data_IF_689497470225
#
_entry.id   IF_689497470225
#
_cell.length_a   1.000
_cell.length_b   1.000
_cell.length_c   1.000
_cell.angle_alpha   90.00
_cell.angle_beta   90.00
_cell.angle_gamma   90.00
#
_symmetry.space_group_name_H-M   'P 1'
#
loop_
_entity.id
_entity.type
_entity.pdbx_description
1 polymer ?
#
# COMPACT_ATOMS: atom_id res chain seq x y z
N UNK A 1 -3.29 30.99 3.11
CA UNK A 1 -4.30 29.91 3.37
C UNK A 1 -5.11 30.14 1.57
N UNK A 2 -5.18 31.81 1.18
CA UNK A 2 -6.36 32.37 0.22
C UNK A 2 -6.36 30.74 -1.11
N UNK A 3 -4.94 31.05 -1.69
CA UNK A 3 -4.32 30.44 -2.70
C UNK A 3 -4.98 28.73 -2.83
N UNK A 4 -4.98 28.29 -1.63
CA UNK A 4 -5.11 26.97 -1.75
C UNK A 4 -6.32 26.41 -1.33
N UNK A 5 -7.10 27.57 -0.95
CA UNK A 5 -8.56 27.32 -0.74
C UNK A 5 -9.53 27.52 -2.34
N UNK A 6 -8.62 28.22 -3.12
CA UNK A 6 -8.95 28.62 -4.46
C UNK A 6 -8.45 27.65 -5.05
N UNK A 7 -7.77 26.68 -4.98
CA UNK A 7 -7.45 25.61 -5.95
C UNK A 7 -8.05 24.30 -5.66
N UNK A 8 -9.08 24.26 -3.86
CA UNK A 8 -9.90 23.13 -3.60
C UNK A 8 -11.53 23.49 -4.12
N UNK A 9 -11.78 25.03 -4.22
CA UNK A 9 -13.07 24.99 -4.52
C UNK A 9 -13.73 24.87 -6.30
N UNK A 10 -12.45 25.05 -6.68
CA UNK A 10 -12.02 24.80 -8.66
C UNK A 10 -11.48 23.29 -8.91
N UNK A 11 -11.40 22.62 -8.01
CA UNK A 11 -11.06 20.97 -8.08
C UNK A 11 -11.92 19.80 -7.67
N UNK A 12 -12.30 19.72 -6.36
CA UNK A 12 -12.82 19.31 -5.89
C UNK A 12 -14.13 19.66 -5.19
N UNK A 13 -14.12 21.26 -4.27
CA UNK A 13 -15.37 21.91 -3.70
C UNK A 13 -15.65 21.60 -2.86
N UNK A 14 -15.91 20.27 -2.32
CA UNK A 14 -16.25 19.34 -1.43
C UNK A 14 -15.30 18.24 -1.00
N UNK A 15 -15.45 18.19 0.73
CA UNK A 15 -14.61 16.66 1.19
C UNK A 15 -16.03 15.67 1.52
N UNK A 16 -15.82 14.41 1.33
CA UNK A 16 -17.19 13.46 2.09
C UNK A 16 -17.40 14.04 3.26
N UNK A 17 -18.99 14.38 3.55
CA UNK A 17 -18.59 14.88 5.21
C UNK A 17 -19.34 13.71 5.76
N UNK A 18 -19.49 12.73 5.90
CA UNK A 18 -19.48 11.48 7.00
C UNK A 18 -17.89 11.25 7.76
N UNK A 19 -17.10 11.01 6.59
CA UNK A 19 -15.26 10.72 7.10
C UNK A 19 -15.02 11.61 7.75
N UNK A 20 -15.14 13.32 7.37
CA UNK A 20 -15.35 14.43 8.18
C UNK A 20 -15.79 14.40 9.68
N UNK A 21 -17.13 14.22 10.08
CA UNK A 21 -17.51 13.78 11.18
C UNK A 21 -16.99 12.66 11.95
N UNK A 22 -16.91 11.46 11.35
CA UNK A 22 -15.72 10.68 11.53
C UNK A 22 -14.93 10.89 12.40
N UNK A 23 -14.04 11.51 11.72
CA UNK A 23 -12.54 12.23 12.02
C UNK A 23 -12.76 13.24 13.08
N UNK A 24 -13.66 14.05 13.16
CA UNK A 24 -13.32 14.76 13.93
C UNK A 24 -14.31 14.71 15.63
N UNK A 25 -15.07 13.21 15.21
CA UNK A 25 -15.29 12.36 16.82
C UNK A 25 -14.09 11.67 16.93
N UNK A 26 -13.47 11.32 16.27
CA UNK A 26 -12.33 10.41 16.68
C UNK A 26 -10.88 11.43 17.39
N UNK A 27 -10.85 12.90 17.02
CA UNK A 27 -10.00 13.86 17.73
C UNK A 27 -10.33 14.43 18.46
N UNK A 28 -11.65 14.31 19.01
CA UNK A 28 -12.64 15.13 20.22
C UNK A 28 -12.61 14.00 21.55
N UNK A 29 -12.40 12.50 20.86
CA UNK A 29 -12.31 11.74 21.85
C UNK A 29 -10.33 11.84 22.44
N UNK A 30 -9.61 11.39 21.43
CA UNK A 30 -8.36 11.15 21.76
C UNK A 30 -8.11 13.00 22.54
N UNK A 31 -8.51 13.78 22.12
CA UNK A 31 -8.08 14.93 22.82
C UNK A 31 -8.50 14.97 24.94
N UNK A 32 -10.11 14.35 24.82
CA UNK A 32 -10.05 14.08 26.00
C UNK A 32 -9.84 12.93 26.79
N UNK A 33 -8.65 12.17 26.58
CA UNK A 33 -7.44 10.75 26.64
C UNK A 33 -6.18 11.40 26.98
N UNK A 34 -5.96 12.62 26.05
CA UNK A 34 -4.78 13.16 25.75
C UNK A 34 -3.48 12.82 27.19
N UNK A 35 -2.45 11.62 26.77
CA UNK A 35 -1.26 11.77 27.62
C UNK A 35 -2.29 10.82 28.34
N UNK A 36 -3.37 10.27 28.62
CA UNK A 36 -3.66 9.25 29.31
C UNK A 36 -3.49 7.81 28.59
N UNK A 37 -2.77 6.62 29.84
CA UNK A 37 -2.77 5.15 29.12
C UNK A 37 -3.57 4.56 28.37
N UNK A 38 -4.93 5.32 28.35
CA UNK A 38 -6.34 4.57 28.02
C UNK A 38 -6.41 5.38 26.36
N UNK A 39 -6.02 6.22 25.63
CA UNK A 39 -5.42 7.15 24.56
C UNK A 39 -4.74 6.01 23.32
N UNK A 40 -5.22 6.22 22.29
CA UNK A 40 -4.79 5.46 21.04
C UNK A 40 -3.35 6.39 20.60
N UNK A 41 -3.39 7.15 21.05
CA UNK A 41 -1.92 7.87 20.66
C UNK A 41 -1.17 7.58 21.43
N UNK A 42 -1.08 6.96 22.67
CA UNK A 42 -0.34 6.36 23.83
C UNK A 42 -0.20 4.85 23.56
N UNK A 43 -1.10 4.01 23.12
CA UNK A 43 -1.34 2.66 22.92
C UNK A 43 -0.70 1.90 22.04
N UNK A 44 -1.23 3.07 20.56
CA UNK A 44 -0.76 2.44 19.05
C UNK A 44 1.13 2.70 18.84
N UNK A 45 1.60 3.63 19.26
CA UNK A 45 3.06 3.62 19.45
C UNK A 45 3.73 2.24 20.33
N UNK A 46 3.57 2.24 20.94
CA UNK A 46 3.77 1.27 22.01
C UNK A 46 3.53 -0.14 21.33
N UNK A 47 2.31 -0.25 20.99
CA UNK A 47 2.02 -1.69 20.20
C UNK A 47 3.02 -1.77 18.93
N UNK A 48 2.74 -0.48 18.08
CA UNK A 48 3.82 -0.38 16.78
C UNK A 48 5.67 -1.06 17.05
N UNK A 49 5.83 0.04 18.33
CA UNK A 49 7.53 -0.30 18.45
C UNK A 49 7.36 -2.17 19.00
N UNK A 50 6.97 -2.52 19.65
CA UNK A 50 7.26 -4.02 19.73
C UNK A 50 7.13 -4.67 18.26
N UNK A 51 6.14 -4.39 17.37
CA UNK A 51 6.70 -4.94 16.44
C UNK A 51 7.30 -4.46 15.53
N UNK A 52 8.10 -3.50 15.70
CA UNK A 52 9.40 -3.16 15.13
C UNK A 52 10.46 -3.80 15.38
N UNK A 53 10.39 -4.16 16.55
CA UNK A 53 11.67 -5.05 17.33
C UNK A 53 12.08 -6.27 17.24
N UNK A 54 10.14 -6.46 16.98
CA UNK A 54 10.30 -8.24 16.38
C UNK A 54 10.41 -8.55 15.00
N UNK A 55 10.19 -7.19 14.11
CA UNK A 55 11.03 -7.11 12.69
C UNK A 55 12.33 -7.11 12.46
N UNK A 56 12.48 -6.48 13.51
CA UNK A 56 14.22 -6.03 13.17
C UNK A 56 15.10 -7.31 13.52
N UNK A 57 14.74 -8.17 15.13
CA UNK A 57 15.09 -9.30 15.20
C UNK A 57 15.19 -10.22 14.17
N UNK A 58 14.28 -10.68 13.47
CA UNK A 58 13.12 -11.73 12.29
C UNK A 58 14.14 -11.15 11.21
N UNK A 59 14.82 -10.25 10.27
CA UNK A 59 15.25 -9.59 9.48
C UNK A 59 16.82 -9.99 9.69
N UNK A 60 17.07 -9.50 10.89
CA UNK A 60 18.82 -10.05 11.21
C UNK A 60 19.12 -11.59 11.25
N UNK A 61 18.30 -12.18 11.63
CA UNK A 61 18.43 -13.32 11.48
C UNK A 61 18.72 -14.20 10.33
N UNK A 62 18.10 -13.26 9.30
CA UNK A 62 18.90 -13.42 7.63
C UNK A 62 19.38 -13.24 6.82
N UNK A 63 20.88 -12.65 7.68
CA UNK A 63 21.96 -11.89 7.93
C UNK A 63 21.32 -10.38 6.84
N UNK A 64 20.19 -10.18 6.92
CA UNK A 64 19.64 -8.41 6.24
C UNK A 64 20.14 -7.54 7.43
N UNK A 65 20.43 -6.17 7.04
CA UNK A 65 21.01 -5.16 7.85
C UNK A 65 19.64 -3.85 8.12
N UNK A 66 18.80 -3.90 8.90
CA UNK A 66 17.70 -3.11 9.25
C UNK A 66 18.60 -2.08 10.11
N UNK A 67 17.73 -0.77 9.20
CA UNK A 67 18.15 0.70 9.92
C UNK A 67 16.55 1.09 10.78
N UNK A 68 17.02 1.58 11.80
CA UNK A 68 16.11 1.64 13.37
C UNK A 68 15.82 2.94 13.04
N UNK A 69 14.14 2.28 12.63
CA UNK A 69 13.52 3.78 12.86
C UNK A 69 12.89 4.23 14.01
N UNK A 70 12.90 5.50 13.91
CA UNK A 70 12.56 6.36 15.35
C UNK A 70 11.13 7.06 15.36
N UNK A 71 10.36 6.60 13.73
CA UNK A 71 9.09 6.57 13.68
C UNK A 71 8.49 5.94 12.89
N UNK A 72 7.22 6.42 12.02
CA UNK A 72 6.70 5.91 10.60
C UNK A 72 6.06 3.98 11.26
N UNK A 73 5.70 3.75 9.89
CA UNK A 73 5.39 2.44 9.64
C UNK A 73 6.35 1.23 8.89
N UNK A 74 7.25 2.50 8.46
CA UNK A 74 8.59 1.30 7.92
C UNK A 74 9.97 1.35 8.50
N UNK A 75 10.67 0.14 8.10
CA UNK A 75 11.87 0.48 8.34
C UNK A 75 12.47 -0.17 7.00
N UNK A 76 13.82 0.34 6.51
CA UNK A 76 14.86 0.53 5.71
C UNK A 76 15.44 -0.59 6.24
N UNK A 77 15.92 -2.01 5.08
CA UNK A 77 17.16 -2.72 5.43
C UNK A 77 18.14 -3.06 4.06
N UNK A 78 19.45 -2.52 4.47
CA UNK A 78 20.48 -2.76 3.14
C UNK A 78 20.55 -3.97 3.59
N UNK A 79 20.94 -4.25 1.83
CA UNK A 79 20.93 -5.28 0.96
C UNK A 79 22.34 -5.52 0.45
N UNK A 80 23.44 -4.03 0.59
CA UNK A 80 24.63 -4.45 -0.08
C UNK A 80 25.52 -5.50 0.30
N UNK A 81 25.27 -6.76 1.30
CA UNK A 81 25.96 -8.01 1.63
C UNK A 81 25.13 -8.65 0.70
N UNK A 82 24.07 -8.75 0.30
CA UNK A 82 23.18 -9.68 -0.68
C UNK A 82 23.86 -9.09 -2.14
N UNK A 83 23.88 -7.97 -2.47
CA UNK A 83 24.39 -7.43 -3.60
C UNK A 83 26.10 -7.85 -3.55
N UNK A 84 26.98 -7.64 -2.75
CA UNK A 84 28.11 -8.59 -3.15
C UNK A 84 28.05 -9.91 -3.68
N UNK A 85 27.24 -10.59 -2.91
CA UNK A 85 27.14 -11.94 -3.04
C UNK A 85 26.35 -12.70 -3.74
N UNK A 86 25.43 -12.03 -4.63
CA UNK A 86 24.54 -12.43 -5.82
C UNK A 86 24.63 -11.28 -6.52
N UNK A 87 25.63 -10.68 -7.26
CA UNK A 87 24.96 -9.36 -8.07
C UNK A 87 24.40 -9.71 -9.28
N UNK A 88 24.07 -11.30 -9.28
CA UNK A 88 23.62 -11.14 -10.74
C UNK A 88 22.18 -11.54 -10.97
N UNK A 89 21.54 -10.24 -10.71
CA UNK A 89 19.67 -10.97 -10.43
C UNK A 89 19.14 -10.41 -12.01
N UNK A 90 18.93 -11.45 -12.30
CA UNK A 90 17.60 -11.10 -13.50
C UNK A 90 17.22 -9.59 -13.43
N UNK A 91 17.07 -8.71 -14.52
CA UNK A 91 16.70 -7.44 -14.48
C UNK A 91 16.60 -6.97 -16.11
N UNK A 92 16.35 -5.91 -16.14
CA UNK A 92 16.85 -5.19 -17.34
C UNK A 92 17.84 -4.13 -17.07
N UNK A 93 18.56 -3.62 -18.03
CA UNK A 93 20.51 -3.22 -18.37
C UNK A 93 20.31 -2.29 -17.17
N UNK A 94 19.62 -0.92 -17.19
CA UNK A 94 19.14 0.00 -15.99
C UNK A 94 18.74 -0.13 -14.82
N UNK A 95 18.16 -1.62 -14.75
CA UNK A 95 17.04 -1.67 -13.45
C UNK A 95 18.26 -1.62 -12.11
N UNK A 96 17.35 -0.96 -11.14
CA UNK A 96 18.72 -0.90 -9.94
C UNK A 96 18.23 -2.40 -9.14
N UNK A 97 19.44 -2.07 -8.23
CA UNK A 97 19.55 -4.05 -7.94
C UNK A 97 18.71 -3.89 -6.98
N UNK A 98 18.26 -3.34 -6.22
CA UNK A 98 16.56 -3.35 -5.12
C UNK A 98 15.75 -3.85 -5.56
N UNK A 99 15.15 -3.48 -6.56
CA UNK A 99 14.09 -3.54 -7.92
C UNK A 99 14.20 -5.42 -7.87
N UNK A 100 15.24 -5.88 -8.17
CA UNK A 100 15.65 -7.23 -9.23
C UNK A 100 15.57 -8.29 -7.86
N UNK A 101 16.38 -8.04 -6.66
CA UNK A 101 16.13 -8.23 -5.69
C UNK A 101 14.82 -8.36 -5.02
N UNK A 102 14.02 -7.55 -4.67
CA UNK A 102 12.30 -7.86 -4.76
C UNK A 102 11.42 -8.54 -5.78
N UNK A 103 12.03 -8.73 -6.93
CA UNK A 103 11.62 -9.68 -7.84
C UNK A 103 11.94 -10.73 -7.27
N UNK A 104 12.91 -10.92 -7.28
CA UNK A 104 13.50 -12.25 -6.47
C UNK A 104 13.34 -12.93 -5.22
N UNK A 105 13.11 -11.62 -4.20
CA UNK A 105 12.08 -12.42 -3.38
C UNK A 105 10.98 -12.70 -3.10
N UNK A 106 10.31 -12.03 -3.83
CA UNK A 106 8.52 -11.93 -4.00
C UNK A 106 8.42 -14.09 -4.37
N UNK A 107 9.43 -14.04 -5.66
CA UNK A 107 9.27 -15.38 -6.24
C UNK A 107 10.43 -16.31 -5.47
N UNK A 108 11.09 -16.17 -4.45
CA UNK A 108 11.57 -17.54 -4.22
C UNK A 108 11.44 -17.07 -2.59
N UNK A 109 11.09 -16.51 -1.99
CA UNK A 109 11.02 -16.81 -0.40
C UNK A 109 9.51 -16.05 0.30
N UNK A 110 8.67 -15.74 -0.89
CA UNK A 110 7.26 -15.29 -0.56
C UNK A 110 6.94 -14.41 0.39
N UNK A 111 7.87 -13.20 0.40
CA UNK A 111 8.38 -11.79 0.85
C UNK A 111 8.22 -11.07 0.05
N UNK A 112 7.44 -9.62 0.58
CA UNK A 112 7.30 -8.23 -0.74
C UNK A 112 7.95 -7.31 0.32
N UNK A 113 8.77 -6.84 -0.28
CA UNK A 113 9.53 -5.58 0.33
C UNK A 113 9.15 -4.33 -0.70
N UNK A 114 9.34 -2.83 -0.37
CA UNK A 114 9.05 -1.96 -1.55
C UNK A 114 10.89 -1.46 -1.60
N UNK A 115 11.03 -1.42 -2.63
CA UNK A 115 12.84 -1.10 -3.51
C UNK A 115 12.85 -0.05 -3.03
N UNK A 116 13.79 0.76 -2.81
CA UNK A 116 14.01 2.28 -2.02
C UNK A 116 14.19 3.21 -3.00
N UNK A 117 15.22 2.58 -4.10
CA UNK A 117 15.17 3.22 -5.23
C UNK A 117 14.15 4.19 -6.57
N UNK A 118 13.06 3.81 -5.85
CA UNK A 118 11.78 4.34 -6.51
C UNK A 118 11.29 5.57 -5.60
N UNK A 119 12.29 5.96 -4.27
CA UNK A 119 11.99 7.09 -3.37
C UNK A 119 12.63 7.62 -4.05
N UNK A 120 13.77 7.62 -4.68
CA UNK A 120 14.83 8.53 -5.49
C UNK A 120 14.68 9.01 -6.72
N UNK A 121 15.58 10.60 -6.59
CA UNK A 121 15.44 10.59 -8.48
C UNK A 121 16.10 9.78 -9.33
N UNK A 122 15.93 9.23 -10.53
CA UNK A 122 16.42 8.78 -11.09
C UNK A 122 17.83 8.64 -11.42
N UNK A 123 18.57 9.96 -11.60
CA UNK A 123 20.28 10.13 -11.21
C UNK A 123 20.89 9.80 -10.07
N UNK A 124 20.10 10.00 -9.06
CA UNK A 124 20.21 8.80 -8.01
C UNK A 124 20.02 7.49 -7.73
N UNK A 125 19.35 7.00 -8.17
CA UNK A 125 18.61 5.78 -8.12
C UNK A 125 19.87 4.55 -8.04
N UNK A 126 20.95 4.67 -8.93
CA UNK A 126 22.38 3.91 -8.61
C UNK A 126 22.86 4.08 -7.71
N UNK A 127 22.75 4.81 -6.80
CA UNK A 127 24.15 5.29 -5.48
C UNK A 127 22.77 4.82 -4.41
N UNK A 128 21.43 4.33 -4.37
CA UNK A 128 21.05 4.04 -3.41
C UNK A 128 19.85 3.13 -3.77
N UNK A 129 20.72 2.16 -4.75
CA UNK A 129 19.95 0.73 -5.33
C UNK A 129 19.90 -0.88 -4.15
N UNK A 130 20.53 -0.16 -2.75
CA UNK A 130 21.03 -1.36 -1.93
C UNK A 130 20.21 -0.76 -0.84
N UNK A 131 18.83 -0.45 -1.15
CA UNK A 131 18.21 -0.40 0.03
C UNK A 131 16.49 -1.34 -0.22
N UNK A 132 16.22 -1.69 0.70
CA UNK A 132 14.48 -2.12 0.65
C UNK A 132 13.93 -1.50 1.79
N UNK A 133 12.37 -1.42 2.12
CA UNK A 133 11.71 -1.14 2.92
C UNK A 133 10.60 -2.17 3.49
N UNK A 134 10.65 -2.34 4.76
CA UNK A 134 9.26 -3.49 4.91
C UNK A 134 8.29 -2.28 5.84
N UNK A 135 7.12 -2.99 6.01
CA UNK A 135 6.16 -2.29 6.54
C UNK A 135 5.77 -2.96 7.56
N UNK A 136 5.98 -3.28 9.01
CA UNK A 136 5.76 -3.77 10.64
C UNK A 136 4.64 -3.51 11.27
N UNK A 137 3.59 -2.62 10.37
CA UNK A 137 1.92 -2.47 10.92
C UNK A 137 1.70 -3.61 10.26
N UNK A 138 1.35 -4.94 10.65
CA UNK A 138 0.68 -5.71 10.07
C UNK A 138 -0.12 -6.34 11.26
N UNK A 139 -1.39 -6.71 10.63
CA UNK A 139 -2.09 -7.52 11.78
C UNK A 139 -1.53 -8.53 11.95
N UNK A 140 -1.93 -9.27 13.33
CA UNK A 140 -1.80 -10.39 13.64
C UNK A 140 -2.91 -11.34 12.42
N UNK A 141 -2.63 -12.20 11.80
CA UNK A 141 -3.41 -13.07 10.79
C UNK A 141 -3.46 -13.83 12.36
N UNK A 142 -4.72 -14.57 12.81
CA UNK A 142 -4.94 -16.20 13.24
C UNK A 142 -4.44 -16.86 12.37
N UNK A 143 -2.93 -17.86 12.42
CA UNK A 143 -2.80 -18.92 11.68
C UNK A 143 -3.77 -19.91 11.77
N UNK A 144 -4.53 -20.08 10.70
CA UNK A 144 -5.08 -21.27 10.58
C UNK A 144 -4.68 -22.56 10.64
N UNK A 145 -4.51 -22.86 11.26
CA UNK A 145 -4.12 -24.52 11.89
C UNK A 145 -5.88 -24.83 12.08
N UNK A 146 -5.71 -26.22 11.15
CA UNK A 146 -7.33 -26.43 10.68
C UNK A 146 -7.27 -27.16 11.69
N UNK A 147 -9.24 -26.74 11.94
CA UNK A 147 -10.08 -27.04 12.98
C UNK A 147 -10.84 -26.08 13.52
N UNK A 148 -12.12 -26.19 13.04
CA UNK A 148 -13.13 -25.08 13.44
C UNK A 148 -13.50 -23.89 14.17
N UNK A 149 -14.02 -23.14 13.34
CA UNK A 149 -14.42 -21.90 13.37
C UNK A 149 -15.02 -20.86 14.86
N UNK A 150 -14.29 -20.41 15.40
CA UNK A 150 -14.99 -19.72 16.69
C UNK A 150 -15.87 -18.90 16.09
N UNK A 151 -17.15 -19.00 16.64
CA UNK A 151 -18.13 -17.93 16.51
C UNK A 151 -17.95 -16.73 17.07
N UNK A 152 -18.58 -15.81 15.93
CA UNK A 152 -18.46 -14.38 16.70
C UNK A 152 -19.99 -14.28 16.78
N UNK A 153 -20.32 -13.38 17.68
CA UNK A 153 -21.63 -13.26 17.92
C UNK A 153 -22.28 -11.97 17.08
N UNK A 154 -23.13 -12.47 16.14
CA UNK A 154 -24.10 -11.69 15.54
C UNK A 154 -24.70 -10.44 16.03
N UNK A 155 -24.87 -9.21 15.74
CA UNK A 155 -25.96 -8.71 16.65
C UNK A 155 -26.99 -8.84 15.60
N UNK A 156 -28.22 -8.90 16.90
CA UNK A 156 -29.45 -9.27 16.44
C UNK A 156 -30.15 -8.14 15.65
N UNK A 157 -30.42 -8.86 14.15
CA UNK A 157 -30.94 -8.27 13.18
C UNK A 157 -30.79 -8.86 11.56
N UNK A 158 -32.11 -9.40 11.49
CA UNK A 158 -32.45 -10.60 10.39
C UNK A 158 -31.99 -10.79 9.35
N UNK A 159 -31.68 -11.73 8.54
CA UNK A 159 -32.11 -12.47 7.48
C UNK A 159 -31.29 -13.75 7.65
N UNK A 160 -31.82 -14.89 7.49
CA UNK A 160 -31.84 -15.70 7.30
C UNK A 160 -31.37 -16.77 5.62
N UNK A 161 -30.75 -16.30 5.34
CA UNK A 161 -30.76 -17.71 3.90
C UNK A 161 -29.64 -18.89 3.90
N UNK A 162 -29.56 -19.79 3.87
CA UNK A 162 -29.69 -21.29 3.71
C UNK A 162 -28.05 -21.02 2.09
N UNK A 163 -27.00 -21.87 2.91
CA UNK A 163 -25.85 -22.19 2.37
C UNK A 163 -25.88 -22.76 0.54
N UNK A 164 -25.47 -22.03 -0.20
CA UNK A 164 -24.99 -22.73 -1.25
C UNK A 164 -23.99 -21.65 -2.27
N UNK A 165 -22.66 -21.50 -1.77
CA UNK A 165 -21.87 -20.39 -2.70
C UNK A 165 -21.80 -21.05 -4.02
N UNK A 166 -22.56 -20.53 -5.07
CA UNK A 166 -22.16 -21.28 -6.81
C UNK A 166 -21.51 -20.25 -7.20
N UNK A 167 -20.33 -20.54 -7.76
CA UNK A 167 -19.39 -19.14 -8.58
C UNK A 167 -20.31 -19.03 -9.72
N UNK A 168 -21.31 -17.40 -9.47
CA UNK A 168 -21.66 -17.41 -11.00
C UNK A 168 -22.30 -15.91 -10.92
N UNK A 169 -21.47 -14.98 -10.11
CA UNK A 169 -22.02 -13.22 -10.67
C UNK A 169 -20.45 -12.45 -10.76
N UNK A 170 -19.92 -12.56 -11.82
CA UNK A 170 -19.37 -11.50 -12.53
C UNK A 170 -19.06 -11.09 -14.10
N UNK A 171 -20.33 -11.88 -15.00
CA UNK A 171 -20.30 -11.64 -15.71
C UNK A 171 -20.76 -10.28 -16.61
N UNK A 172 -20.00 -9.05 -16.59
CA UNK A 172 -20.10 -7.25 -17.50
C UNK A 172 -21.21 -7.74 -18.36
N UNK A 173 -22.57 -7.24 -18.42
CA UNK A 173 -23.31 -6.70 -19.57
C UNK A 173 -23.35 -5.65 -19.87
N UNK A 174 -22.30 -5.59 -21.66
CA UNK A 174 -21.92 -4.67 -22.43
C UNK A 174 -22.90 -3.11 -22.37
N UNK A 175 -24.04 -3.58 -21.66
CA UNK A 175 -25.05 -2.15 -21.87
C UNK A 175 -25.67 -1.29 -20.18
N UNK A 176 -24.64 -1.01 -20.27
CA UNK A 176 -24.91 0.39 -19.35
C UNK A 176 -23.56 1.53 -19.09
N UNK A 177 -23.58 2.07 -20.29
CA UNK A 177 -22.43 3.40 -20.13
C UNK A 177 -23.26 4.78 -20.58
N UNK A 178 -23.96 4.99 -19.14
CA UNK A 178 -24.08 6.75 -19.42
C UNK A 178 -22.56 7.50 -18.92
N UNK A 179 -22.76 8.49 -19.82
CA UNK A 179 -21.55 9.23 -20.15
C UNK A 179 -20.22 8.72 -21.13
N UNK A 180 -20.59 8.14 -22.64
CA UNK A 180 -19.57 8.65 -23.69
C UNK A 180 -20.54 9.27 -24.63
N UNK A 181 -21.21 10.01 -24.71
CA UNK A 181 -21.51 10.64 -26.24
C UNK A 181 -21.42 12.22 -25.97
N UNK A 182 -20.52 12.48 -26.94
CA UNK A 182 -20.12 13.50 -27.74
C UNK A 182 -18.62 13.97 -28.52
N UNK A 183 -18.52 13.20 -29.29
CA UNK A 183 -17.38 12.83 -30.43
C UNK A 183 -17.91 12.24 -32.11
N UNK A 184 -19.16 13.35 -32.31
CA UNK A 184 -19.43 13.50 -33.85
C UNK A 184 -19.24 14.64 -34.43
N UNK A 185 -18.68 14.57 -35.63
CA UNK A 185 -19.09 15.50 -36.80
C UNK A 185 -18.68 16.78 -36.36
N UNK A 186 -17.34 17.92 -36.76
CA UNK A 186 -17.48 19.15 -36.82
C UNK A 186 -16.32 18.95 -37.84
N UNK A 187 -16.69 19.82 -39.01
CA UNK A 187 -15.79 19.60 -40.46
C UNK A 187 -14.71 21.11 -40.18
N UNK A 188 -13.03 20.67 -40.40
CA UNK A 188 -12.22 22.22 -40.60
C UNK A 188 -12.47 23.42 -40.40
N UNK A 189 -11.05 23.86 -39.78
CA UNK A 189 -10.56 24.95 -40.38
C UNK A 189 -9.17 24.39 -40.03
N UNK A 190 -8.44 25.22 -40.81
CA UNK A 190 -7.02 25.09 -41.67
C UNK A 190 -6.16 26.18 -40.34
N UNK A 191 -4.27 25.48 -40.26
CA UNK A 191 -3.63 26.02 -39.61
C UNK A 191 -2.74 25.62 -38.31
N UNK A 192 -1.05 25.34 -38.55
CA UNK A 192 0.13 24.85 -38.64
C UNK A 192 0.08 24.33 -36.70
N UNK A 193 1.11 22.85 -36.66
CA UNK A 193 1.75 23.15 -35.99
C UNK A 193 1.18 23.03 -34.07
N UNK A 194 0.91 22.26 -33.63
CA UNK A 194 1.80 21.77 -32.72
C UNK A 194 1.19 20.29 -31.89
N UNK A 195 2.38 19.25 -32.03
CA UNK A 195 1.63 18.19 -31.57
C UNK A 195 1.59 17.70 -29.87
N UNK A 196 0.85 17.42 -29.31
CA UNK A 196 1.34 16.54 -28.12
C UNK A 196 1.47 15.01 -27.86
N UNK A 197 2.60 14.80 -28.03
CA UNK A 197 2.96 13.55 -27.13
C UNK A 197 1.65 13.31 -26.26
N UNK A 198 1.10 12.32 -26.27
CA UNK A 198 0.29 11.53 -25.23
C UNK A 198 1.12 10.62 -24.50
N UNK A 199 1.77 10.51 -23.50
CA UNK A 199 2.19 9.59 -22.50
C UNK A 199 1.11 9.22 -21.22
N UNK A 200 0.69 8.06 -21.49
CA UNK A 200 -0.47 7.22 -20.92
C UNK A 200 0.33 6.63 -20.24
N UNK A 201 0.71 6.68 -18.93
CA UNK A 201 1.54 5.97 -18.17
C UNK A 201 -0.03 4.95 -17.32
N UNK A 202 -0.52 4.21 -17.77
CA UNK A 202 -1.18 3.20 -17.26
C UNK A 202 -1.11 2.48 -15.99
N UNK A 203 -1.63 3.04 -14.48
CA UNK A 203 -1.01 2.48 -13.57
C UNK A 203 -2.43 1.87 -13.01
N UNK A 204 -3.26 0.96 -13.83
CA UNK A 204 -4.08 0.48 -13.11
C UNK A 204 -4.12 -0.38 -11.59
N UNK A 205 -5.83 -0.29 -10.87
CA UNK A 205 -5.00 -0.89 -9.50
C UNK A 205 -5.75 -2.37 -9.44
N UNK A 206 -5.19 -2.94 -8.88
CA UNK A 206 -5.82 -4.59 -8.86
C UNK A 206 -4.92 -5.43 -8.79
N UNK A 207 -4.03 -5.59 -7.57
CA UNK A 207 -3.27 -7.03 -7.25
C UNK A 207 -3.37 -7.50 -6.20
N UNK A 208 -4.15 -8.46 -5.72
CA UNK A 208 -4.72 -8.56 -4.51
C UNK A 208 -3.57 -9.45 -3.88
N UNK A 209 -2.72 -8.95 -2.77
CA UNK A 209 -1.35 -9.59 -2.28
C UNK A 209 -1.72 -10.38 -1.30
N UNK A 210 -1.51 -11.60 -0.89
CA UNK A 210 -1.27 -12.55 -0.13
C UNK A 210 -0.63 -12.33 0.70
N UNK A 211 -0.34 -11.43 1.93
CA UNK A 211 0.68 -11.12 3.10
C UNK A 211 0.78 -12.39 3.57
N UNK A 212 1.75 -13.24 3.59
CA UNK A 212 2.20 -14.44 4.30
C UNK A 212 2.71 -13.98 5.65
N UNK A 213 2.98 -14.17 6.83
CA UNK A 213 2.71 -13.41 8.12
C UNK A 213 4.53 -14.26 8.24
N UNK A 214 5.25 -13.12 8.25
CA UNK A 214 6.81 -13.92 8.97
C UNK A 214 6.63 -14.79 10.28
N UNK A 215 5.70 -15.30 10.99
CA UNK A 215 5.75 -15.51 12.07
C UNK A 215 5.93 -17.26 11.97
N UNK A 216 7.27 -17.57 10.86
CA UNK A 216 7.79 -19.19 10.39
C UNK A 216 9.33 -19.01 10.66
N UNK A 217 9.83 -18.14 11.14
CA UNK A 217 11.29 -17.34 11.47
C UNK A 217 10.84 -17.53 13.13
#
# INVERSE_FOLDING_TARGET
MKHLRTVHQNSIFHCPTQSQAAVAQSFQREQLHFGQPSSYFVQFPQAVQRKRDHMIRSLQSVGLRPVISQGSYFLITDISDFKRRMPDLPGAVDEPYDSRFVKWMIKNKGLVAIPVSVFYSQSHQKHFDHYIRFCFVKVKGRAVEGGTSPNFPRPAGGCEERGRINLSWCRMNPRSRPWIRSCRSGRMNSGPDVTPRALCHLVGPCTLFRVLSLSRF
#
